data_IF_016540329930
#
_entry.id   IF_016540329930
#
_cell.length_a   1.000
_cell.length_b   1.000
_cell.length_c   1.000
_cell.angle_alpha   90.00
_cell.angle_beta   90.00
_cell.angle_gamma   90.00
#
_symmetry.space_group_name_H-M   'P 1'
#
loop_
_entity.id
_entity.type
_entity.pdbx_description
1 polymer ?
#
# COMPACT_ATOMS: atom_id res chain seq x y z
N UNK A 1 -96.08 21.05 9.07
CA UNK A 1 -95.31 20.97 10.43
C UNK A 1 -94.77 21.54 10.89
N UNK A 2 -94.02 22.50 11.79
CA UNK A 2 -93.03 22.63 12.52
C UNK A 2 -91.17 22.27 12.25
N UNK A 3 -90.68 23.77 12.03
CA UNK A 3 -89.04 23.66 12.79
C UNK A 3 -88.96 23.07 14.26
N UNK A 4 -88.11 22.89 14.95
CA UNK A 4 -86.82 23.87 14.67
C UNK A 4 -85.41 23.28 14.88
N UNK A 5 -84.35 23.93 15.04
CA UNK A 5 -82.86 23.79 15.80
C UNK A 5 -81.52 24.61 15.28
N UNK A 6 -81.65 25.72 15.14
CA UNK A 6 -81.01 26.41 16.41
C UNK A 6 -79.53 26.43 16.15
N UNK A 7 -78.71 27.41 16.41
CA UNK A 7 -77.26 27.44 17.15
C UNK A 7 -76.63 27.68 15.81
N UNK A 8 -75.40 28.93 15.30
CA UNK A 8 -74.88 29.74 16.35
C UNK A 8 -73.74 29.56 17.12
N UNK A 9 -72.43 30.26 16.17
CA UNK A 9 -71.43 30.90 16.68
C UNK A 9 -70.22 30.59 15.87
N UNK A 10 -69.52 31.94 15.61
CA UNK A 10 -68.57 32.72 15.23
C UNK A 10 -67.31 31.69 14.78
N UNK A 11 -66.45 32.17 14.16
CA UNK A 11 -65.58 31.37 13.92
C UNK A 11 -64.36 31.95 14.42
N UNK A 12 -63.17 30.89 14.69
CA UNK A 12 -62.22 30.79 15.55
C UNK A 12 -61.37 31.26 14.75
N UNK A 13 -60.25 32.27 15.47
CA UNK A 13 -59.06 32.93 14.78
C UNK A 13 -57.86 32.01 14.61
N UNK A 14 -57.47 31.55 13.64
CA UNK A 14 -56.26 30.80 13.60
C UNK A 14 -55.22 31.21 13.62
N UNK A 15 -54.34 30.47 14.66
CA UNK A 15 -53.13 31.10 15.34
C UNK A 15 -52.14 32.00 14.00
N UNK A 16 -51.55 33.05 14.34
CA UNK A 16 -50.66 33.21 13.28
C UNK A 16 -49.03 32.45 13.20
N UNK A 17 -48.95 32.05 12.04
CA UNK A 17 -47.58 31.25 12.07
C UNK A 17 -46.05 31.93 12.44
N UNK A 18 -45.01 32.37 13.31
CA UNK A 18 -43.82 32.64 12.93
C UNK A 18 -42.75 32.15 12.21
N UNK A 19 -42.32 33.19 11.26
CA UNK A 19 -40.69 32.22 11.39
C UNK A 19 -39.74 32.44 11.45
N UNK A 20 -38.70 31.26 11.95
CA UNK A 20 -37.91 31.67 11.70
C UNK A 20 -36.80 30.46 11.12
N UNK A 21 -36.02 31.15 9.96
CA UNK A 21 -34.58 31.24 10.17
C UNK A 21 -33.61 30.18 10.04
N UNK A 22 -32.64 29.59 9.12
CA UNK A 22 -32.02 28.77 8.85
C UNK A 22 -31.38 28.54 7.57
N UNK A 23 -30.50 29.00 6.67
CA UNK A 23 -30.20 28.76 5.80
C UNK A 23 -29.11 26.97 6.11
N UNK A 24 -30.08 26.28 5.08
CA UNK A 24 -29.32 24.79 5.36
C UNK A 24 -27.78 24.64 4.76
N UNK A 25 -26.76 25.01 5.07
CA UNK A 25 -25.27 25.11 4.74
C UNK A 25 -25.17 23.43 4.76
N UNK A 26 -25.11 22.78 4.10
CA UNK A 26 -25.21 21.33 3.56
C UNK A 26 -23.86 21.27 2.95
N UNK A 27 -22.94 21.76 3.33
CA UNK A 27 -21.75 21.48 2.20
C UNK A 27 -20.40 21.46 2.95
N UNK A 28 -20.42 21.00 4.48
CA UNK A 28 -19.46 21.53 5.49
C UNK A 28 -18.55 19.59 5.05
N UNK A 29 -19.28 18.39 4.62
CA UNK A 29 -18.71 17.66 4.41
C UNK A 29 -17.44 17.57 3.31
N UNK A 30 -18.13 17.72 2.00
CA UNK A 30 -17.46 18.08 0.78
C UNK A 30 -16.31 19.29 1.01
N UNK A 31 -16.37 20.26 1.81
CA UNK A 31 -15.65 21.03 2.04
C UNK A 31 -14.53 20.95 2.46
N UNK A 32 -14.28 19.69 3.58
CA UNK A 32 -13.40 19.23 4.59
C UNK A 32 -12.64 18.07 4.26
N UNK A 33 -13.73 17.51 2.93
CA UNK A 33 -12.86 16.52 2.12
C UNK A 33 -12.18 17.28 1.34
N UNK A 34 -12.42 18.41 0.42
CA UNK A 34 -11.74 18.56 -0.90
C UNK A 34 -10.15 19.28 -0.07
N UNK A 35 -10.73 19.98 1.45
CA UNK A 35 -9.35 20.28 2.00
C UNK A 35 -8.57 19.35 2.60
N UNK A 36 -8.95 18.20 2.86
CA UNK A 36 -8.00 17.03 2.90
C UNK A 36 -7.06 16.33 1.58
N UNK A 37 -8.07 16.23 0.95
CA UNK A 37 -7.28 16.23 -0.59
C UNK A 37 -6.01 17.05 -0.82
N UNK A 38 -6.53 18.51 -0.77
CA UNK A 38 -5.17 19.51 -1.47
C UNK A 38 -4.25 19.53 -0.22
N UNK A 39 -4.48 19.35 1.29
CA UNK A 39 -3.31 18.98 2.16
C UNK A 39 -2.74 17.95 1.72
N UNK A 40 -3.65 16.54 1.32
CA UNK A 40 -2.72 14.96 1.00
C UNK A 40 -1.55 15.47 -0.32
N UNK A 41 -2.15 16.08 -1.51
CA UNK A 41 -1.43 16.49 -2.18
C UNK A 41 -0.36 17.48 -2.16
N UNK A 42 -0.60 18.50 -1.43
CA UNK A 42 0.51 19.74 -1.70
C UNK A 42 1.68 18.40 -0.35
N UNK A 43 1.32 17.88 0.89
CA UNK A 43 2.12 17.13 1.21
C UNK A 43 2.97 16.20 0.43
N UNK A 44 2.09 15.83 -0.58
CA UNK A 44 3.24 14.67 -1.58
C UNK A 44 3.75 15.28 -2.48
N UNK A 45 3.62 16.21 -2.82
CA UNK A 45 4.53 17.30 -3.81
C UNK A 45 5.68 17.80 -3.04
N UNK A 46 5.20 18.56 -1.83
CA UNK A 46 6.80 18.78 -0.72
C UNK A 46 7.69 17.51 -0.76
N UNK A 47 6.74 16.24 -0.40
CA UNK A 47 7.79 14.82 -0.04
C UNK A 47 8.95 14.82 -1.43
N UNK A 48 8.01 14.87 -2.96
CA UNK A 48 8.91 14.54 -3.61
C UNK A 48 10.31 15.65 -4.40
N UNK A 49 9.26 17.21 -3.85
CA UNK A 49 10.74 18.14 -3.76
C UNK A 49 12.16 17.94 -2.80
N UNK A 50 11.33 17.03 -1.28
CA UNK A 50 12.65 17.17 -0.71
C UNK A 50 13.32 15.62 -1.36
N UNK A 51 12.97 14.23 -1.95
CA UNK A 51 13.42 13.89 -2.56
C UNK A 51 14.56 14.42 -3.66
N UNK A 52 14.40 15.15 -4.35
CA UNK A 52 14.84 16.13 -5.47
C UNK A 52 16.07 16.37 -5.31
N UNK A 53 15.82 17.40 -3.95
CA UNK A 53 17.01 18.26 -3.13
C UNK A 53 17.86 16.85 -2.67
N UNK A 54 17.61 15.81 -2.47
CA UNK A 54 18.50 15.28 -1.71
C UNK A 54 19.64 13.77 -2.93
N UNK A 55 19.32 14.61 -4.04
CA UNK A 55 20.05 14.10 -5.45
C UNK A 55 21.20 15.13 -5.90
N UNK A 56 22.72 14.70 -4.96
CA UNK A 56 23.55 15.38 -4.93
C UNK A 56 24.43 15.41 -6.99
N UNK A 57 24.37 17.17 -6.70
CA UNK A 57 24.66 17.18 -8.46
C UNK A 57 25.89 16.10 -8.96
N UNK A 58 25.47 15.45 -9.99
CA UNK A 58 26.60 14.93 -10.34
C UNK A 58 27.66 15.80 -11.78
N UNK A 59 28.48 16.72 -10.70
CA UNK A 59 29.87 17.73 -11.85
C UNK A 59 30.47 17.67 -10.48
N UNK A 60 31.50 16.75 -10.75
CA UNK A 60 32.83 16.76 -10.71
C UNK A 60 33.81 15.68 -10.37
N UNK A 61 34.13 15.48 -11.92
CA UNK A 61 35.51 15.27 -12.23
C UNK A 61 36.15 14.94 -13.45
N UNK A 62 36.37 15.67 -14.41
CA UNK A 62 36.99 15.97 -15.46
C UNK A 62 37.66 17.09 -15.73
N UNK A 63 38.97 17.07 -14.74
CA UNK A 63 40.05 17.95 -15.17
C UNK A 63 41.09 17.60 -14.18
N UNK A 64 42.51 17.41 -14.96
CA UNK A 64 43.82 17.16 -14.44
C UNK A 64 44.26 15.86 -14.04
N UNK A 65 45.36 15.51 -15.04
CA UNK A 65 46.24 15.80 -16.12
C UNK A 65 47.26 15.00 -16.13
N UNK A 66 48.63 14.53 -16.58
CA UNK A 66 49.79 13.42 -17.18
C UNK A 66 51.17 13.78 -16.20
N UNK A 67 51.11 13.37 -15.33
CA UNK A 67 53.21 13.12 -15.29
C UNK A 67 53.38 11.47 -14.71
N UNK A 68 54.71 11.61 -15.64
CA UNK A 68 55.97 10.93 -15.28
C UNK A 68 56.69 10.88 -14.08
N UNK A 69 57.61 10.32 -13.61
CA UNK A 69 58.17 8.67 -14.18
C UNK A 69 59.22 7.96 -13.06
N UNK A 70 59.42 6.56 -13.48
CA UNK A 70 60.42 6.06 -12.57
C UNK A 70 61.30 6.49 -12.34
N UNK A 71 62.33 6.05 -11.19
CA UNK A 71 62.89 4.49 -11.54
C UNK A 71 63.11 3.68 -9.73
N UNK A 72 63.03 2.88 -9.54
CA UNK A 72 64.20 1.53 -9.26
C UNK A 72 64.11 1.25 -7.63
N UNK A 73 63.94 -0.05 -7.53
CA UNK A 73 65.20 -0.96 -6.91
C UNK A 73 64.90 -1.39 -5.58
N UNK A 74 64.08 -2.43 -5.67
CA UNK A 74 63.92 -4.05 -4.52
C UNK A 74 63.82 -4.90 -5.46
N UNK A 75 64.88 -6.19 -5.12
CA UNK A 75 63.56 -7.59 -5.28
C UNK A 75 63.52 -7.86 -4.12
N UNK A 76 62.20 -7.83 -3.89
CA UNK A 76 61.41 -8.66 -3.14
C UNK A 76 60.92 -9.76 -3.20
N UNK A 77 61.19 -10.79 -2.35
CA UNK A 77 61.04 -12.11 -2.59
C UNK A 77 59.34 -12.20 -2.82
N UNK A 78 59.34 -13.33 -3.77
CA UNK A 78 57.96 -13.30 -4.26
C UNK A 78 57.43 -14.31 -3.15
N UNK A 79 56.34 -13.30 -2.30
CA UNK A 79 55.34 -14.44 -1.41
C UNK A 79 54.89 -15.36 -2.03
N UNK A 80 55.05 -16.80 -2.03
CA UNK A 80 54.14 -17.81 -2.18
C UNK A 80 52.78 -17.50 -2.25
N UNK A 81 52.25 -17.81 -3.38
CA UNK A 81 50.90 -17.14 -3.38
C UNK A 81 50.05 -17.74 -2.18
N UNK A 82 49.46 -16.84 -0.85
CA UNK A 82 48.39 -17.27 0.05
C UNK A 82 47.51 -17.82 -1.25
N UNK A 83 46.66 -19.31 -0.33
CA UNK A 83 45.47 -19.61 -1.34
C UNK A 83 44.58 -18.36 -1.14
N UNK A 84 43.77 -17.86 -2.31
CA UNK A 84 42.76 -17.24 -2.44
C UNK A 84 42.20 -17.43 -1.50
N UNK A 85 41.49 -16.25 -0.44
CA UNK A 85 40.47 -16.58 0.61
C UNK A 85 39.25 -17.26 0.18
N UNK A 86 39.29 -17.93 0.51
CA UNK A 86 37.74 -19.32 0.46
C UNK A 86 36.77 -18.41 0.03
N UNK A 87 36.05 -17.99 -0.79
CA UNK A 87 34.80 -17.05 -0.87
C UNK A 87 34.14 -17.59 0.55
N UNK A 88 34.23 -15.96 1.24
CA UNK A 88 33.33 -16.32 2.65
C UNK A 88 32.39 -16.65 1.97
N UNK A 89 31.38 -17.53 2.62
CA UNK A 89 30.16 -18.41 1.95
C UNK A 89 29.24 -16.89 1.89
N UNK A 90 28.57 -16.21 1.14
CA UNK A 90 27.45 -15.37 1.47
C UNK A 90 26.84 -15.42 2.68
N UNK A 91 27.33 -14.55 3.72
CA UNK A 91 25.86 -14.01 4.69
C UNK A 91 24.50 -14.41 3.86
N UNK A 92 23.78 -15.60 4.36
CA UNK A 92 22.61 -15.98 3.54
C UNK A 92 21.66 -14.22 4.00
N UNK A 93 21.70 -13.80 2.56
CA UNK A 93 20.59 -13.17 2.21
C UNK A 93 19.35 -13.01 3.14
N UNK A 94 19.29 -11.93 4.02
CA UNK A 94 17.92 -12.47 4.69
C UNK A 94 16.90 -13.32 4.72
N UNK A 95 16.77 -14.15 4.80
CA UNK A 95 16.28 -15.44 4.26
C UNK A 95 14.64 -14.79 4.66
N UNK A 96 13.58 -14.32 4.19
CA UNK A 96 12.16 -13.96 4.75
C UNK A 96 11.88 -15.00 5.11
N UNK A 97 11.34 -15.72 6.31
CA UNK A 97 11.16 -16.38 7.10
C UNK A 97 9.46 -16.17 6.71
N UNK A 98 8.88 -17.44 6.57
CA UNK A 98 7.31 -17.57 7.25
C UNK A 98 6.92 -18.45 7.14
N UNK A 99 5.45 -18.41 8.13
CA UNK A 99 4.93 -19.99 8.74
C UNK A 99 3.60 -19.99 7.82
N UNK A 100 3.43 -21.03 7.31
CA UNK A 100 2.15 -21.04 6.38
C UNK A 100 1.06 -21.96 7.44
N UNK A 101 0.08 -21.86 7.88
CA UNK A 101 -1.08 -21.94 8.71
C UNK A 101 -2.67 -21.99 7.60
N UNK A 102 -3.26 -22.85 7.39
CA UNK A 102 -4.41 -23.06 6.37
C UNK A 102 -5.56 -23.63 7.16
N UNK A 103 -6.53 -23.03 6.91
CA UNK A 103 -7.75 -23.27 7.59
C UNK A 103 -9.05 -22.85 6.38
N UNK A 104 -9.39 -23.86 6.26
CA UNK A 104 -10.54 -23.80 4.93
C UNK A 104 -10.09 -22.97 3.68
N UNK A 105 -10.75 -21.86 3.34
CA UNK A 105 -10.54 -21.10 2.58
C UNK A 105 -9.91 -20.45 3.08
N UNK A 106 -9.47 -20.02 4.44
CA UNK A 106 -8.24 -19.33 4.49
C UNK A 106 -7.14 -19.47 4.57
N UNK A 107 -5.79 -19.14 4.16
CA UNK A 107 -4.18 -19.41 4.42
C UNK A 107 -3.55 -17.86 4.84
N UNK A 108 -3.38 -18.02 6.66
CA UNK A 108 -2.23 -17.50 7.54
C UNK A 108 -0.79 -17.54 6.74
N UNK A 109 0.05 -16.60 6.67
CA UNK A 109 0.89 -16.20 6.28
C UNK A 109 1.63 -15.40 7.29
N UNK A 110 2.03 -15.90 8.43
CA UNK A 110 3.09 -15.19 9.29
C UNK A 110 4.78 -14.89 8.31
N UNK A 111 4.90 -13.34 8.84
CA UNK A 111 5.68 -12.96 7.83
C UNK A 111 7.18 -12.41 8.56
N UNK A 112 8.00 -12.69 8.86
CA UNK A 112 9.39 -12.13 9.49
C UNK A 112 10.04 -11.41 8.40
N UNK A 113 9.46 -10.12 8.46
CA UNK A 113 10.41 -8.54 7.38
C UNK A 113 10.44 -7.85 8.02
N UNK A 114 11.70 -6.98 7.36
CA UNK A 114 11.44 -5.17 7.55
C UNK A 114 9.90 -4.99 7.04
N UNK A 115 9.70 -5.50 6.43
CA UNK A 115 8.00 -4.30 5.59
C UNK A 115 7.43 -5.91 5.11
N UNK A 116 5.64 -5.20 5.24
CA UNK A 116 5.01 -6.04 4.52
C UNK A 116 4.34 -5.73 3.46
N UNK A 117 5.00 -6.22 2.63
CA UNK A 117 5.14 -5.79 1.08
C UNK A 117 4.56 -7.25 0.01
N UNK A 118 3.52 -7.49 -0.79
CA UNK A 118 3.03 -8.51 -1.08
C UNK A 118 2.66 -8.41 -2.86
N UNK A 119 3.69 -8.65 -3.46
CA UNK A 119 3.91 -7.84 -5.00
C UNK A 119 2.70 -9.62 -5.51
N UNK A 120 2.17 -8.76 -6.75
CA UNK A 120 1.12 -9.48 -7.19
C UNK A 120 1.55 -9.68 -9.24
N UNK A 121 1.69 -11.04 -9.54
CA UNK A 121 1.28 -10.92 -10.87
C UNK A 121 -0.09 -11.70 -11.61
N UNK A 122 -0.57 -11.01 -12.63
CA UNK A 122 -2.01 -11.23 -13.15
C UNK A 122 -1.92 -12.27 -14.41
N UNK A 123 -2.02 -13.36 -14.46
CA UNK A 123 -1.88 -14.25 -15.63
C UNK A 123 -3.27 -14.71 -16.30
N UNK A 124 -4.54 -14.26 -14.90
CA UNK A 124 -5.79 -14.60 -15.95
C UNK A 124 -6.80 -13.54 -14.61
N UNK A 125 -7.71 -12.63 -16.18
CA UNK A 125 -8.68 -12.58 -15.09
C UNK A 125 -9.13 -12.81 -13.93
N UNK A 126 -9.12 -12.18 -12.51
CA UNK A 126 -9.10 -12.23 -11.50
C UNK A 126 -9.77 -11.20 -10.32
N UNK A 127 -11.01 -11.56 -9.85
CA UNK A 127 -11.27 -10.37 -8.66
C UNK A 127 -10.66 -10.55 -7.48
N UNK A 128 -10.55 -9.42 -6.69
CA UNK A 128 -9.79 -9.32 -5.62
C UNK A 128 -10.50 -8.49 -5.05
N UNK A 129 -10.11 -8.22 -3.57
CA UNK A 129 -10.74 -7.85 -2.22
C UNK A 129 -9.36 -7.45 -1.21
N UNK A 130 -9.01 -6.43 -0.96
CA UNK A 130 -7.50 -6.12 -0.43
C UNK A 130 -7.48 -5.09 0.78
N UNK A 131 -8.12 -5.70 1.88
CA UNK A 131 -7.62 -5.07 3.17
C UNK A 131 -6.39 -4.63 3.63
N UNK A 132 -5.92 -3.53 3.90
CA UNK A 132 -4.31 -3.08 4.71
C UNK A 132 -4.89 -2.42 5.91
N UNK A 133 -4.08 -3.51 6.94
CA UNK A 133 -4.68 -2.15 8.39
C UNK A 133 -6.04 -2.53 8.52
N UNK A 134 -7.06 -3.23 8.01
CA UNK A 134 -7.88 -3.55 8.75
C UNK A 134 -9.30 -2.73 7.80
N UNK A 135 -8.82 -1.80 7.12
CA UNK A 135 -9.40 -0.89 5.80
C UNK A 135 -9.29 -1.26 4.45
N UNK A 136 -10.47 -1.68 3.99
CA UNK A 136 -10.62 -1.87 2.32
C UNK A 136 -9.62 -0.99 1.60
N UNK A 137 -8.85 -0.93 1.04
CA UNK A 137 -8.01 -0.40 0.32
C UNK A 137 -8.33 -0.69 -1.35
N UNK A 138 -8.44 -2.03 -1.91
CA UNK A 138 -8.92 -2.31 -3.08
C UNK A 138 -9.86 -3.53 -3.33
N UNK A 139 -10.81 -2.81 -4.23
CA UNK A 139 -11.74 -4.28 -4.62
C UNK A 139 -12.30 -3.97 -6.38
N UNK A 140 -11.80 -5.01 -7.05
CA UNK A 140 -11.64 -4.86 -8.07
C UNK A 140 -11.17 -5.93 -8.80
N UNK A 141 -11.23 -6.30 -10.46
CA UNK A 141 -11.35 -7.51 -11.13
C UNK A 141 -10.17 -6.99 -11.96
N UNK A 142 -8.68 -7.62 -11.49
CA UNK A 142 -7.41 -7.68 -12.14
C UNK A 142 -7.17 -8.06 -13.70
N UNK A 143 -6.54 -7.59 -14.43
CA UNK A 143 -6.87 -8.30 -15.85
C UNK A 143 -5.49 -9.07 -15.68
N UNK A 144 -5.13 -9.85 -16.97
CA UNK A 144 -4.24 -10.74 -17.41
C UNK A 144 -3.03 -9.42 -17.53
N UNK A 145 -2.01 -9.58 -17.14
CA UNK A 145 -0.11 -9.30 -17.58
C UNK A 145 -0.31 -8.18 -16.55
N UNK A 146 -1.80 -7.62 -15.95
CA UNK A 146 -1.07 -6.48 -14.72
C UNK A 146 0.03 -7.30 -13.25
N UNK A 147 0.56 -5.92 -12.87
CA UNK A 147 1.00 -6.55 -11.71
C UNK A 147 0.74 -5.32 -10.70
N UNK A 148 0.56 -5.35 -9.44
CA UNK A 148 0.49 -4.87 -8.49
C UNK A 148 1.05 -5.38 -7.03
N UNK A 149 1.50 -3.99 -6.36
CA UNK A 149 2.44 -4.11 -4.99
C UNK A 149 1.18 -3.75 -4.22
N UNK A 150 0.85 -4.50 -3.10
CA UNK A 150 0.09 -3.99 -1.93
C UNK A 150 1.02 -4.07 -0.97
N UNK A 151 0.57 -3.20 -0.36
CA UNK A 151 1.70 -2.49 1.57
C UNK A 151 0.68 -2.64 2.59
N UNK A 152 0.84 -2.87 3.29
CA UNK A 152 0.22 -2.48 5.41
C UNK A 152 1.49 -2.78 6.32
N UNK A 153 1.27 -2.09 7.18
CA UNK A 153 2.09 -2.02 8.35
C UNK A 153 2.21 -3.20 9.54
N UNK A 154 0.89 -3.55 9.44
CA UNK A 154 0.79 -5.05 10.28
C UNK A 154 0.24 -6.16 10.14
N UNK A 155 -1.20 -6.12 8.95
CA UNK A 155 -1.69 -7.40 8.44
C UNK A 155 -2.42 -6.83 7.06
N UNK A 156 -2.08 -7.88 6.28
CA UNK A 156 -3.04 -7.29 4.39
C UNK A 156 -3.58 -8.85 4.64
N UNK A 157 -4.85 -8.43 4.50
CA UNK A 157 -6.00 -9.18 4.20
C UNK A 157 -6.56 -9.28 2.39
N UNK A 158 -6.25 -10.62 1.89
CA UNK A 158 -6.39 -10.29 0.34
C UNK A 158 -7.44 -12.06 0.14
N UNK A 159 -8.96 -11.38 -0.19
CA UNK A 159 -9.33 -12.16 -1.02
C UNK A 159 -9.35 -12.20 -1.90
N UNK A 160 -9.00 -13.76 -2.86
CA UNK A 160 -8.87 -13.93 -4.45
C UNK A 160 -9.79 -14.81 -5.11
N UNK A 161 -10.67 -14.39 -5.79
CA UNK A 161 -11.73 -14.78 -6.54
C UNK A 161 -11.50 -16.19 -7.40
N UNK A 162 -10.22 -16.30 -8.22
CA UNK A 162 -9.54 -17.05 -9.08
C UNK A 162 -7.71 -17.57 -8.84
N UNK A 163 -7.50 -18.20 -7.68
CA UNK A 163 -6.05 -18.08 -7.47
C UNK A 163 -5.43 -18.62 -8.38
N UNK A 164 -5.65 -19.66 -9.48
CA UNK A 164 -4.89 -20.08 -10.14
C UNK A 164 -4.74 -19.08 -11.29
N UNK A 165 -4.97 -17.90 -11.23
CA UNK A 165 -4.63 -16.55 -11.94
C UNK A 165 -4.00 -15.49 -11.71
N UNK A 166 -3.55 -15.91 -10.33
CA UNK A 166 -2.54 -15.14 -9.74
C UNK A 166 -1.13 -15.81 -9.46
N UNK A 167 -0.47 -14.75 -9.31
CA UNK A 167 1.00 -15.33 -8.92
C UNK A 167 1.29 -14.40 -7.67
N UNK A 168 1.62 -14.63 -6.64
CA UNK A 168 2.02 -13.76 -5.14
C UNK A 168 3.55 -14.07 -4.61
N UNK A 169 4.26 -13.12 -4.59
CA UNK A 169 5.47 -13.32 -3.99
C UNK A 169 5.57 -11.94 -2.86
N UNK A 170 6.70 -12.51 -1.62
CA UNK A 170 6.56 -11.59 -0.49
C UNK A 170 8.18 -11.83 -0.79
N UNK A 171 8.85 -10.26 -0.30
CA UNK A 171 10.11 -9.99 -0.54
C UNK A 171 10.75 -10.83 -1.49
N UNK A 172 10.55 -11.08 -2.67
CA UNK A 172 10.77 -11.53 -4.36
C UNK A 172 10.80 -13.12 -3.55
N UNK A 173 10.47 -13.44 -2.63
CA UNK A 173 10.10 -14.69 -2.40
C UNK A 173 8.28 -15.63 -3.01
N UNK A 174 8.53 -16.41 -4.23
CA UNK A 174 7.26 -16.98 -4.55
C UNK A 174 6.40 -17.71 -3.37
N UNK A 175 5.01 -17.04 -3.67
CA UNK A 175 4.25 -17.89 -2.36
C UNK A 175 3.44 -18.77 -2.79
N UNK A 176 3.20 -20.27 -3.27
CA UNK A 176 2.28 -21.33 -3.38
C UNK A 176 1.20 -21.36 -2.52
N UNK A 177 -0.21 -20.68 -3.52
CA UNK A 177 -1.47 -20.75 -2.96
C UNK A 177 -2.30 -22.08 -2.76
N UNK A 178 -2.00 -23.18 -3.77
CA UNK A 178 -2.55 -24.50 -3.76
C UNK A 178 -3.93 -24.12 -3.45
N UNK A 179 -4.61 -23.35 -4.21
CA UNK A 179 -6.32 -23.40 -4.50
C UNK A 179 -6.74 -23.12 -5.46
N UNK A 180 -7.95 -23.87 -6.11
CA UNK A 180 -8.39 -23.71 -6.90
C UNK A 180 -9.69 -23.05 -6.80
N UNK A 181 -10.20 -22.66 -5.44
CA UNK A 181 -11.56 -22.17 -4.90
C UNK A 181 -11.28 -20.78 -4.33
N UNK A 182 -12.05 -19.89 -4.56
CA UNK A 182 -11.72 -18.42 -4.02
C UNK A 182 -11.39 -18.60 -2.37
N UNK A 183 -10.21 -18.11 -2.06
CA UNK A 183 -9.32 -18.48 -0.96
C UNK A 183 -9.31 -16.39 -0.02
N UNK A 184 -9.10 -16.87 0.72
CA UNK A 184 -8.52 -15.50 1.31
C UNK A 184 -7.12 -15.47 2.88
N UNK A 185 -6.54 -14.53 1.93
CA UNK A 185 -5.00 -14.54 2.17
C UNK A 185 -4.62 -13.90 3.47
N UNK A 186 -4.32 -14.37 4.61
CA UNK A 186 -4.03 -13.42 5.74
C UNK A 186 -2.82 -13.03 5.51
N UNK A 187 -2.06 -12.20 5.54
CA UNK A 187 -0.10 -11.75 6.06
C UNK A 187 -0.38 -11.16 7.45
N UNK A 188 0.09 -11.48 7.87
CA UNK A 188 0.63 -10.57 9.43
C UNK A 188 2.16 -10.35 9.93
N UNK A 189 2.45 -9.15 9.80
CA UNK A 189 4.08 -8.98 9.97
C UNK A 189 4.14 -9.32 11.46
N UNK A 190 5.37 -10.20 11.80
CA UNK A 190 5.90 -10.34 13.19
C UNK A 190 6.94 -9.93 12.95
N UNK A 191 7.15 -8.78 14.02
CA UNK A 191 8.10 -8.10 14.46
C UNK A 191 9.30 -8.28 15.30
#
# INVERSE_FOLDING_TARGET
MQSPGRGGAAPLPLPARRPPAGRRRGGGFYGVVLLAVLLAAALIGAYYLYLAAQQPPDTAQARGGPAAEEPSGQPAETPRPEPPPEPAEPDPEPAVRYTVERSGSTITYRLTAPALAVDVAVDSRCWVRVEADGAVVSETTLQPGQRVTWRAEETLRVRVGYPPGIRLSVAGTPLDLNASDPVTLVFVLDS
#
